data_IF_749439833837
#
_entry.id   IF_749439833837
#
_cell.length_a   1.000
_cell.length_b   1.000
_cell.length_c   1.000
_cell.angle_alpha   90.00
_cell.angle_beta   90.00
_cell.angle_gamma   90.00
#
_symmetry.space_group_name_H-M   'P 1'
#
loop_
_entity.id
_entity.type
_entity.pdbx_description
1 polymer ?
#
# COMPACT_ATOMS: atom_id res chain seq x y z
N UNK A 1 -53.62 -46.79 25.06
CA UNK A 1 -53.78 -45.55 24.61
C UNK A 1 -51.91 -44.23 25.49
N UNK A 2 -51.11 -44.82 24.54
CA UNK A 2 -50.92 -43.11 23.77
C UNK A 2 -50.06 -42.28 24.94
N UNK A 3 -48.96 -41.92 25.32
CA UNK A 3 -47.99 -41.71 24.36
C UNK A 3 -46.12 -41.64 25.01
N UNK A 4 -45.62 -41.83 23.92
CA UNK A 4 -43.94 -41.79 24.05
C UNK A 4 -43.61 -40.43 24.24
N UNK A 5 -43.13 -40.27 25.29
CA UNK A 5 -42.35 -38.58 26.01
C UNK A 5 -40.69 -38.50 25.30
N UNK A 6 -40.43 -38.51 24.14
CA UNK A 6 -39.36 -38.73 23.48
C UNK A 6 -38.80 -37.07 23.83
N UNK A 7 -37.82 -37.43 25.16
CA UNK A 7 -37.07 -35.62 25.39
C UNK A 7 -36.03 -36.08 24.36
N UNK A 8 -35.95 -35.34 22.96
CA UNK A 8 -34.99 -34.79 22.21
C UNK A 8 -34.35 -33.43 23.59
N UNK A 9 -32.80 -34.43 24.10
CA UNK A 9 -31.87 -33.28 24.40
C UNK A 9 -31.43 -32.61 22.43
N UNK A 10 -31.61 -31.18 22.72
CA UNK A 10 -31.16 -30.55 21.96
C UNK A 10 -30.26 -30.11 22.25
N UNK A 11 -28.76 -30.64 22.38
CA UNK A 11 -27.65 -30.45 21.91
C UNK A 11 -27.17 -29.14 21.20
N UNK A 12 -27.78 -27.55 21.10
CA UNK A 12 -27.20 -26.87 20.43
C UNK A 12 -25.34 -26.35 20.67
N UNK A 13 -25.11 -27.06 19.88
CA UNK A 13 -23.07 -26.60 18.95
C UNK A 13 -23.30 -24.80 19.14
N UNK A 14 -23.01 -24.24 19.65
CA UNK A 14 -23.12 -22.91 19.25
C UNK A 14 -21.88 -22.73 19.18
N UNK A 15 -21.39 -22.85 17.85
CA UNK A 15 -19.50 -23.07 18.03
C UNK A 15 -19.77 -21.30 17.24
N UNK A 16 -18.73 -20.99 18.68
CA UNK A 16 -18.17 -19.83 17.83
C UNK A 16 -17.58 -19.62 16.79
N UNK A 17 -17.94 -19.34 15.92
CA UNK A 17 -16.42 -19.14 15.05
C UNK A 17 -16.28 -17.83 15.28
N UNK A 18 -15.11 -18.26 16.34
CA UNK A 18 -13.89 -17.24 16.35
C UNK A 18 -13.01 -17.69 14.74
N UNK A 19 -13.37 -16.44 14.25
CA UNK A 19 -12.69 -16.11 13.10
C UNK A 19 -11.32 -15.37 13.45
N UNK A 20 -10.57 -15.67 14.12
CA UNK A 20 -9.68 -15.75 14.44
C UNK A 20 -8.68 -15.39 13.04
N UNK A 21 -8.32 -13.95 12.89
CA UNK A 21 -7.81 -13.84 11.52
C UNK A 21 -6.14 -14.15 11.64
N UNK A 22 -5.86 -15.70 10.85
CA UNK A 22 -4.68 -16.40 11.10
C UNK A 22 -3.89 -15.77 9.74
N UNK A 23 -2.66 -14.97 10.65
CA UNK A 23 -1.54 -14.82 10.03
C UNK A 23 -2.39 -13.39 9.15
N UNK A 24 -2.22 -12.41 9.60
CA UNK A 24 -2.96 -11.26 9.30
C UNK A 24 -1.10 -10.21 8.28
N UNK A 25 -1.47 -10.32 7.05
CA UNK A 25 -0.40 -9.36 6.13
C UNK A 25 0.14 -8.33 7.17
N UNK A 26 1.42 -8.00 7.28
CA UNK A 26 1.87 -6.99 8.06
C UNK A 26 2.19 -6.48 7.51
N UNK A 27 2.51 -4.80 7.68
CA UNK A 27 2.60 -3.46 7.09
C UNK A 27 3.63 -2.40 8.00
N UNK A 28 5.31 -3.13 8.00
CA UNK A 28 6.08 -2.58 9.06
C UNK A 28 6.45 -1.29 8.56
N UNK A 29 6.87 -0.50 9.74
CA UNK A 29 7.63 0.73 9.34
C UNK A 29 8.66 0.38 8.61
N UNK A 30 8.90 2.00 7.03
CA UNK A 30 9.84 1.30 6.26
C UNK A 30 11.27 1.46 6.76
N UNK A 31 11.70 1.83 7.71
CA UNK A 31 13.00 2.04 8.27
C UNK A 31 13.94 0.85 8.66
N UNK A 32 12.56 -0.08 9.34
CA UNK A 32 12.80 -1.26 10.11
C UNK A 32 12.56 -2.20 9.09
N UNK A 33 12.20 -2.40 8.16
CA UNK A 33 13.10 -2.83 6.60
C UNK A 33 14.38 -3.72 7.16
N UNK A 34 14.49 -4.28 6.19
CA UNK A 34 16.22 -4.86 6.10
C UNK A 34 16.13 -3.78 4.85
N UNK A 35 17.48 -3.95 4.11
CA UNK A 35 17.85 -3.35 3.17
C UNK A 35 17.50 -4.45 1.60
N UNK A 36 17.67 -5.53 1.95
CA UNK A 36 17.75 -7.02 1.39
C UNK A 36 15.88 -6.08 0.28
N UNK A 37 14.95 -6.20 2.24
CA UNK A 37 13.55 -6.26 1.94
C UNK A 37 13.29 -4.84 1.34
N UNK A 38 13.63 -4.01 1.59
CA UNK A 38 13.83 -2.59 1.29
C UNK A 38 13.88 -2.64 -0.57
N UNK A 39 14.85 -3.15 -0.84
CA UNK A 39 15.46 -3.09 -1.96
C UNK A 39 13.55 -4.06 -2.95
N UNK A 40 13.60 -5.10 -2.43
CA UNK A 40 12.43 -6.06 -2.98
C UNK A 40 10.99 -5.21 -3.47
N UNK A 41 10.67 -4.22 -2.25
CA UNK A 41 9.92 -3.16 -2.25
C UNK A 41 10.04 -2.38 -3.39
N UNK A 42 10.85 -1.91 -3.48
CA UNK A 42 11.35 -1.01 -4.49
C UNK A 42 11.33 -1.29 -5.91
N UNK A 43 12.14 -2.64 -6.25
CA UNK A 43 11.53 -3.02 -7.69
C UNK A 43 10.54 -3.74 -7.73
N UNK A 44 9.73 -4.40 -6.50
CA UNK A 44 8.22 -4.42 -7.19
C UNK A 44 7.34 -3.18 -7.62
N UNK A 45 7.61 -2.11 -7.13
CA UNK A 45 7.35 -0.97 -7.55
C UNK A 45 7.82 -0.22 -8.62
N UNK A 46 9.40 -0.51 -9.08
CA UNK A 46 9.42 0.05 -10.77
C UNK A 46 8.85 -1.35 -11.62
N UNK A 47 9.19 -2.49 -11.09
CA UNK A 47 8.02 -3.20 -12.04
C UNK A 47 6.70 -2.97 -12.39
N UNK A 48 6.06 -2.17 -11.63
CA UNK A 48 4.48 -2.39 -11.53
C UNK A 48 4.68 -0.87 -12.50
N UNK A 49 5.42 0.29 -12.48
CA UNK A 49 5.57 1.09 -13.24
C UNK A 49 5.85 0.70 -14.42
N UNK A 50 6.85 -0.39 -14.84
CA UNK A 50 7.40 -0.79 -16.22
C UNK A 50 6.21 -1.17 -16.95
N UNK A 51 5.05 -2.05 -16.12
CA UNK A 51 4.14 -3.07 -17.08
C UNK A 51 2.93 -1.77 -16.88
N UNK A 52 2.73 -0.74 -16.29
CA UNK A 52 1.77 0.03 -16.54
C UNK A 52 0.64 -0.08 -15.40
N UNK A 53 0.82 -0.66 -14.45
CA UNK A 53 -0.39 -1.15 -13.33
C UNK A 53 -0.57 0.15 -12.30
N UNK A 54 0.92 0.74 -12.46
CA UNK A 54 1.03 2.03 -11.61
C UNK A 54 -0.06 3.05 -12.25
N UNK A 55 0.16 3.10 -13.49
CA UNK A 55 -0.35 4.31 -13.67
C UNK A 55 -1.77 3.93 -13.82
N UNK A 56 -2.41 2.60 -14.66
CA UNK A 56 -3.66 2.48 -13.98
C UNK A 56 -4.35 2.88 -13.00
N UNK A 57 -3.72 2.51 -11.86
CA UNK A 57 -4.05 3.21 -10.41
C UNK A 57 -4.13 4.47 -10.03
N UNK A 58 -3.36 4.99 -10.34
CA UNK A 58 -3.07 6.12 -10.85
C UNK A 58 -4.45 6.90 -11.64
N UNK A 59 -4.40 6.53 -12.30
CA UNK A 59 -5.57 7.45 -13.57
C UNK A 59 -7.08 7.06 -12.38
N UNK A 60 -7.21 5.74 -12.38
CA UNK A 60 -8.30 5.35 -11.19
C UNK A 60 -8.39 6.35 -10.48
N UNK A 61 -7.73 6.49 -8.92
CA UNK A 61 -7.33 7.58 -8.29
C UNK A 61 -8.07 9.21 -8.93
N UNK A 62 -7.22 9.65 -9.55
CA UNK A 62 -7.47 11.32 -10.52
C UNK A 62 -9.27 11.02 -10.87
N UNK A 63 -9.11 10.00 -11.70
CA UNK A 63 -10.94 9.99 -12.66
C UNK A 63 -11.61 10.21 -11.42
N UNK A 64 -11.67 9.46 -9.67
CA UNK A 64 -12.58 9.60 -8.79
C UNK A 64 -12.18 10.40 -7.65
N UNK A 65 -11.08 11.44 -7.71
CA UNK A 65 -10.94 12.15 -6.91
C UNK A 65 -11.63 13.46 -5.95
N UNK A 66 -12.93 13.47 -6.78
CA UNK A 66 -13.96 14.37 -6.23
C UNK A 66 -14.87 13.29 -5.68
N UNK A 67 -15.04 12.01 -5.79
CA UNK A 67 -15.98 11.00 -4.35
C UNK A 67 -14.66 10.84 -3.50
N UNK A 68 -13.83 10.23 -3.64
CA UNK A 68 -12.69 9.86 -2.96
C UNK A 68 -12.00 10.86 -1.95
N UNK A 69 -12.28 11.71 -2.39
CA UNK A 69 -11.57 12.91 -1.03
C UNK A 69 -12.79 13.90 -0.84
N UNK A 70 -12.41 14.45 0.46
CA UNK A 70 -13.49 15.59 1.29
C UNK A 70 -15.08 14.22 1.64
N UNK A 71 -15.01 13.41 1.69
CA UNK A 71 -16.13 12.48 1.84
C UNK A 71 -15.78 11.58 2.61
N UNK A 72 -16.93 10.89 3.35
CA UNK A 72 -16.78 9.60 4.20
C UNK A 72 -16.28 8.53 4.01
N UNK A 73 -16.59 8.33 2.19
CA UNK A 73 -15.63 7.18 1.63
C UNK A 73 -14.06 7.24 1.85
N UNK A 74 -13.75 8.45 2.01
CA UNK A 74 -12.24 8.47 2.15
C UNK A 74 -11.54 7.12 2.84
N UNK A 75 -11.83 7.53 3.52
CA UNK A 75 -10.64 6.06 4.50
C UNK A 75 -11.26 4.89 3.77
N UNK A 76 -12.35 4.62 4.32
CA UNK A 76 -12.55 3.02 3.21
C UNK A 76 -12.32 3.07 1.90
N UNK A 77 -12.13 3.95 0.75
CA UNK A 77 -12.00 3.57 -0.64
C UNK A 77 -10.05 3.45 -0.41
N UNK A 78 -9.48 4.67 -0.05
CA UNK A 78 -7.98 4.19 0.43
C UNK A 78 -7.68 3.19 0.98
N UNK A 79 -8.49 2.40 2.28
CA UNK A 79 -7.84 1.09 2.43
C UNK A 79 -7.96 -0.03 1.75
N UNK A 80 -8.64 0.05 0.92
CA UNK A 80 -9.58 -0.98 -0.12
C UNK A 80 -8.14 -0.76 -1.31
N UNK A 81 -7.88 0.49 -1.63
CA UNK A 81 -6.83 0.77 -2.76
C UNK A 81 -5.50 0.60 -2.39
N UNK A 82 -5.10 0.44 -0.97
CA UNK A 82 -3.50 0.16 -0.73
C UNK A 82 -4.19 -1.52 -0.62
N UNK A 83 -5.19 -2.63 0.04
CA UNK A 83 -4.87 -3.70 -0.54
C UNK A 83 -4.94 -4.00 -1.85
N UNK A 84 -5.62 -3.33 -3.25
CA UNK A 84 -5.04 -3.54 -4.35
C UNK A 84 -3.98 -3.50 -4.83
N UNK A 85 -3.24 -2.51 -4.20
CA UNK A 85 -1.83 -2.16 -4.48
C UNK A 85 -0.97 -3.41 -3.82
N UNK A 86 -1.21 -3.86 -2.63
CA UNK A 86 -0.98 -5.12 -2.12
C UNK A 86 -0.61 -6.01 -2.82
N UNK A 87 -1.79 -6.77 -3.58
CA UNK A 87 -2.24 -7.38 -4.39
C UNK A 87 -1.02 -7.07 -5.26
N UNK A 88 -1.26 -5.68 -6.22
CA UNK A 88 0.01 -5.74 -7.29
C UNK A 88 1.14 -6.50 -7.43
N UNK A 89 1.90 -5.49 -5.83
CA UNK A 89 2.89 -6.16 -5.63
C UNK A 89 3.36 -7.69 -5.35
N UNK A 90 2.05 -8.35 -4.11
CA UNK A 90 2.64 -9.74 -4.57
C UNK A 90 2.46 -10.28 -5.39
N UNK A 91 1.69 -9.91 -6.73
CA UNK A 91 2.21 -10.82 -8.13
C UNK A 91 3.41 -10.46 -9.06
N UNK A 92 3.88 -9.44 -8.53
CA UNK A 92 5.25 -8.99 -8.89
C UNK A 92 6.65 -9.92 -8.41
N UNK A 93 6.38 -9.87 -6.96
CA UNK A 93 7.16 -10.33 -6.08
C UNK A 93 6.51 -10.85 -5.08
N UNK A 94 6.12 -12.19 -4.61
CA UNK A 94 5.45 -12.68 -3.52
C UNK A 94 5.82 -12.48 -1.99
N UNK A 95 4.91 -11.99 -0.99
CA UNK A 95 5.72 -11.57 0.40
C UNK A 95 6.51 -10.31 0.08
N UNK A 96 6.44 -9.29 -0.53
CA UNK A 96 6.72 -8.36 -0.73
C UNK A 96 5.75 -7.42 0.27
N UNK A 97 5.93 -6.93 1.61
CA UNK A 97 4.89 -6.18 1.99
C UNK A 97 5.04 -4.82 1.76
N UNK A 98 3.54 -4.24 1.80
CA UNK A 98 3.72 -2.73 2.00
C UNK A 98 4.24 -1.88 2.92
N UNK A 99 5.25 -1.45 2.94
CA UNK A 99 5.40 -0.42 4.21
C UNK A 99 5.08 0.82 4.52
N UNK A 100 4.28 1.10 5.73
CA UNK A 100 4.31 2.64 6.02
C UNK A 100 5.44 3.17 6.11
N UNK A 101 5.27 4.69 5.77
CA UNK A 101 6.10 5.60 6.55
C UNK A 101 5.39 6.70 7.97
N UNK A 102 6.13 6.31 9.17
CA UNK A 102 5.54 7.21 10.40
C UNK A 102 6.53 8.38 9.95
N UNK A 103 5.22 9.36 9.45
CA UNK A 103 6.13 10.68 9.28
C UNK A 103 6.19 11.70 10.55
N UNK A 104 5.36 11.33 11.19
CA UNK A 104 5.30 11.89 12.76
C UNK A 104 6.61 11.99 13.70
N UNK A 105 7.35 11.12 13.30
CA UNK A 105 8.99 10.94 13.62
C UNK A 105 10.05 12.32 12.49
N UNK A 106 9.70 12.97 11.30
CA UNK A 106 9.87 13.37 10.87
C UNK A 106 9.45 14.52 10.98
N UNK A 107 8.14 15.04 11.27
CA UNK A 107 7.34 16.59 11.31
C UNK A 107 7.99 17.68 11.84
N UNK A 108 9.50 17.28 12.21
CA UNK A 108 10.36 18.60 13.08
C UNK A 108 10.85 19.16 11.64
N UNK A 109 11.71 17.88 10.88
CA UNK A 109 12.26 18.47 9.75
C UNK A 109 12.39 17.31 8.71
N UNK A 110 10.79 17.35 8.07
CA UNK A 110 10.67 16.31 6.96
C UNK A 110 11.90 16.30 5.99
N UNK A 111 12.31 16.59 5.33
CA UNK A 111 13.44 17.24 4.43
C UNK A 111 14.37 16.39 4.60
N UNK A 112 14.99 16.41 6.20
CA UNK A 112 15.67 15.96 6.83
C UNK A 112 15.98 14.32 6.69
N UNK A 113 14.69 13.84 6.96
CA UNK A 113 14.45 12.19 6.71
C UNK A 113 15.24 11.62 5.91
N UNK A 114 15.29 10.26 6.24
CA UNK A 114 16.09 8.99 5.45
C UNK A 114 15.16 8.85 4.22
N UNK A 115 14.26 9.05 4.54
CA UNK A 115 13.37 8.61 2.96
C UNK A 115 13.34 9.67 1.68
N UNK A 116 14.10 10.74 1.99
CA UNK A 116 14.50 11.54 1.05
C UNK A 116 16.10 11.42 0.71
N UNK A 117 16.56 10.27 1.06
CA UNK A 117 18.14 9.99 0.80
C UNK A 117 17.95 8.83 -0.80
N UNK A 118 18.83 8.60 -1.66
CA UNK A 118 19.14 7.60 -2.26
C UNK A 118 19.00 6.18 -2.39
N UNK A 119 19.28 5.73 -0.79
CA UNK A 119 19.34 4.60 -0.53
C UNK A 119 17.89 4.41 -0.35
N UNK A 120 16.98 5.37 0.10
CA UNK A 120 15.07 5.08 0.21
C UNK A 120 14.63 5.66 -1.44
N UNK A 121 13.77 6.78 -1.11
CA UNK A 121 12.99 7.25 -2.19
C UNK A 121 13.14 8.12 -3.21
N UNK A 122 14.64 8.04 -2.71
CA UNK A 122 15.48 9.63 -3.63
C UNK A 122 14.90 11.07 -2.84
N UNK A 123 16.85 12.18 -3.58
CA UNK A 123 15.85 13.64 -2.67
C UNK A 123 15.09 14.21 -3.30
N UNK A 124 14.85 15.39 -2.87
CA UNK A 124 14.54 17.02 -3.57
C UNK A 124 14.43 16.70 -5.30
N UNK A 125 13.48 17.10 -5.87
CA UNK A 125 13.58 17.92 -6.93
C UNK A 125 14.41 18.43 -7.50
N UNK A 126 15.48 18.74 -8.43
CA UNK A 126 16.09 19.36 -9.24
C UNK A 126 15.89 20.19 -10.22
N UNK A 127 16.68 21.32 -10.82
CA UNK A 127 16.55 22.04 -11.77
C UNK A 127 15.07 22.63 -12.07
N UNK A 128 14.80 23.45 -13.40
CA UNK A 128 13.78 23.83 -13.09
C UNK A 128 12.63 23.49 -13.51
N UNK A 129 12.35 21.88 -13.81
CA UNK A 129 11.48 20.68 -13.68
C UNK A 129 10.87 20.16 -12.36
N UNK A 130 12.13 20.25 -11.38
CA UNK A 130 12.09 19.51 -10.50
C UNK A 130 11.84 18.04 -9.85
N UNK A 131 12.68 17.45 -11.18
CA UNK A 131 12.66 16.25 -11.09
C UNK A 131 13.70 15.27 -9.67
N UNK A 132 13.13 14.57 -9.78
CA UNK A 132 13.78 13.56 -8.46
C UNK A 132 15.08 12.43 -9.48
N UNK A 133 16.13 13.30 -9.33
CA UNK A 133 17.61 12.68 -9.95
C UNK A 133 17.76 11.47 -9.24
N UNK A 134 17.55 11.28 -8.04
CA UNK A 134 18.05 10.03 -6.99
C UNK A 134 17.65 8.92 -6.74
N UNK A 135 18.31 8.32 -6.27
CA UNK A 135 17.61 6.70 -5.46
C UNK A 135 16.73 6.23 -6.34
N UNK A 136 15.70 4.76 -6.03
CA UNK A 136 15.18 3.70 -6.91
C UNK A 136 14.36 4.22 -8.10
N UNK A 137 13.95 5.78 -7.82
CA UNK A 137 12.85 5.70 -8.67
C UNK A 137 13.26 7.10 -9.44
N UNK A 138 14.66 7.44 -9.60
CA UNK A 138 15.12 8.19 -10.17
C UNK A 138 14.42 8.99 -11.72
N UNK A 139 14.50 7.52 -12.41
CA UNK A 139 14.17 7.45 -14.16
C UNK A 139 12.54 7.00 -13.81
N UNK A 140 12.12 7.89 -13.26
CA UNK A 140 10.84 7.60 -13.77
C UNK A 140 10.12 8.46 -14.36
N UNK A 141 9.70 8.18 -15.38
CA UNK A 141 8.61 9.25 -16.41
C UNK A 141 6.82 8.53 -15.59
N UNK A 142 6.14 9.81 -15.55
CA UNK A 142 4.85 9.72 -15.51
C UNK A 142 4.18 10.01 -16.20
N UNK A 143 2.56 9.38 -16.27
CA UNK A 143 2.37 9.24 -17.69
C UNK A 143 0.91 9.67 -17.32
N UNK A 144 0.06 9.41 -16.27
CA UNK A 144 -1.08 10.27 -16.23
C UNK A 144 -1.36 11.43 -16.47
N UNK A 145 -2.38 12.62 -16.97
CA UNK A 145 -2.71 13.27 -17.37
C UNK A 145 -1.69 14.18 -17.98
N UNK A 146 -0.34 14.12 -17.97
CA UNK A 146 0.96 14.44 -18.89
C UNK A 146 2.20 13.99 -18.24
N UNK A 147 2.76 13.88 -19.41
CA UNK A 147 4.32 13.12 -19.77
C UNK A 147 5.36 14.17 -18.91
N UNK A 148 6.06 13.85 -17.51
CA UNK A 148 7.02 14.27 -17.27
C UNK A 148 7.65 13.65 -16.17
N UNK A 149 9.03 13.96 -15.32
CA UNK A 149 9.54 12.95 -15.03
C UNK A 149 8.95 13.15 -13.51
N UNK A 150 9.82 11.81 -12.20
CA UNK A 150 8.47 12.12 -11.21
C UNK A 150 9.24 13.27 -10.58
N UNK A 151 8.72 14.06 -9.87
CA UNK A 151 8.73 15.49 -9.47
C UNK A 151 8.70 15.75 -8.00
N UNK A 152 8.89 16.52 -7.47
CA UNK A 152 9.11 17.09 -5.92
C UNK A 152 9.46 18.29 -5.76
#
# INVERSE_FOLDING_TARGET
MTRCGLLLALLGLAGLVSAQCANPKQRPEIRSLSPEDRGRFFRALNELRKNGELDRMSKLHVDNADTIHGHPVFLVFHRVFVNDFAAALDRVDPGVPVPYWDWSLDASNPVSSALFTPDYCGGNGVGDKNCVESGPFSNWEMKVDSTHCLAR
#
